data_IF_994107848235
#
_entry.id   IF_994107848235
#
_cell.length_a   1.000
_cell.length_b   1.000
_cell.length_c   1.000
_cell.angle_alpha   90.00
_cell.angle_beta   90.00
_cell.angle_gamma   90.00
#
_symmetry.space_group_name_H-M   'P 1'
#
loop_
_entity.id
_entity.type
_entity.pdbx_description
1 polymer ?
#
# COMPACT_ATOMS: atom_id res chain seq x y z
N UNK A 1 12.72 12.86 19.84
CA UNK A 1 11.46 12.60 19.89
C UNK A 1 11.06 11.29 18.72
N UNK A 2 10.24 10.35 19.31
CA UNK A 2 9.83 9.39 18.48
C UNK A 2 8.41 10.34 17.20
N UNK A 3 8.60 9.92 16.16
CA UNK A 3 7.64 10.16 14.82
C UNK A 3 6.95 8.82 14.48
N UNK A 4 5.96 8.25 15.29
CA UNK A 4 5.62 6.76 15.15
C UNK A 4 4.73 6.89 14.10
N UNK A 5 4.79 6.29 12.79
CA UNK A 5 3.60 6.21 11.71
C UNK A 5 3.27 4.84 11.28
N UNK A 6 1.57 4.94 11.34
CA UNK A 6 1.08 3.46 10.62
C UNK A 6 1.09 3.91 9.24
N UNK A 7 0.93 2.41 8.81
CA UNK A 7 0.22 2.46 7.54
C UNK A 7 -0.81 1.44 7.43
N UNK A 8 -2.15 1.84 7.13
CA UNK A 8 -3.21 1.28 6.61
C UNK A 8 -2.98 0.95 4.84
N UNK A 9 -3.29 -0.12 4.57
CA UNK A 9 -2.64 -0.64 3.01
C UNK A 9 -3.52 -1.35 2.37
N UNK A 10 -4.67 -1.01 1.15
CA UNK A 10 -5.43 -1.56 0.60
C UNK A 10 -4.79 -2.09 -0.90
N UNK A 11 -5.53 -2.63 -1.89
CA UNK A 11 -5.25 -2.27 -3.28
C UNK A 11 -5.97 -0.99 -3.78
N UNK A 12 -6.79 -0.67 -3.07
CA UNK A 12 -7.51 0.79 -3.84
C UNK A 12 -6.91 1.86 -3.22
N UNK A 13 -6.28 2.34 -1.63
CA UNK A 13 -5.90 3.36 -0.82
C UNK A 13 -5.05 2.68 0.45
N UNK A 14 -4.25 3.82 0.71
CA UNK A 14 -3.33 3.46 1.44
C UNK A 14 -3.67 5.10 2.31
N UNK A 15 -3.58 5.07 3.66
CA UNK A 15 -4.05 5.70 5.19
C UNK A 15 -2.75 6.26 5.73
N UNK A 16 -2.44 7.01 5.57
CA UNK A 16 -1.30 7.16 6.54
C UNK A 16 -1.26 7.95 7.96
N UNK A 17 -1.20 7.33 8.88
CA UNK A 17 -1.39 7.77 10.84
C UNK A 17 0.04 8.00 11.24
N UNK A 18 0.03 9.80 11.16
CA UNK A 18 0.97 10.30 11.95
C UNK A 18 0.91 10.82 13.56
N UNK A 19 1.26 9.77 14.49
CA UNK A 19 1.56 9.88 16.01
C UNK A 19 2.16 11.03 16.51
N UNK A 20 1.46 12.49 17.10
CA UNK A 20 2.40 12.83 18.00
C UNK A 20 2.00 12.72 19.72
N UNK A 21 3.03 13.66 20.21
CA UNK A 21 3.20 13.27 21.61
C UNK A 21 2.33 13.64 22.01
N UNK A 22 1.25 15.19 21.67
CA UNK A 22 0.11 15.75 22.90
C UNK A 22 -1.41 14.80 22.07
N UNK A 23 -1.26 13.46 21.58
CA UNK A 23 -2.19 12.38 21.62
C UNK A 23 -3.10 13.30 20.20
N UNK A 24 -2.57 13.89 19.83
CA UNK A 24 -2.86 14.19 18.52
C UNK A 24 -2.58 13.45 17.47
N UNK A 25 -3.42 13.52 16.21
CA UNK A 25 -2.80 12.52 15.10
C UNK A 25 -3.18 13.09 13.75
N UNK A 26 -2.45 12.67 12.96
CA UNK A 26 -2.68 13.36 11.46
C UNK A 26 -3.05 12.34 10.59
N UNK A 27 -4.21 12.19 9.49
CA UNK A 27 -4.57 11.34 8.78
C UNK A 27 -4.10 11.95 7.40
N UNK A 28 -3.36 11.40 6.83
CA UNK A 28 -3.63 11.55 5.16
C UNK A 28 -3.78 9.89 4.36
N UNK A 29 -4.52 10.29 3.21
CA UNK A 29 -5.11 9.91 2.40
C UNK A 29 -4.28 9.51 0.66
N UNK A 30 -3.81 8.51 0.70
CA UNK A 30 -3.29 8.27 -0.56
C UNK A 30 -4.23 7.19 -1.53
N UNK A 31 -4.80 7.50 -2.41
CA UNK A 31 -4.76 6.53 -3.61
C UNK A 31 -3.99 5.88 -4.68
N UNK A 32 -4.36 4.50 -4.83
CA UNK A 32 -3.46 3.87 -5.15
C UNK A 32 -3.52 4.28 -6.73
N UNK A 33 -4.20 4.15 -7.24
CA UNK A 33 -4.89 4.37 -8.76
C UNK A 33 -5.00 3.50 -9.63
N UNK A 34 -4.71 2.43 -9.09
CA UNK A 34 -4.03 0.90 -9.75
C UNK A 34 -5.98 0.84 -10.80
N UNK A 35 -4.90 0.19 -12.17
CA UNK A 35 -6.39 -0.24 -12.50
C UNK A 35 -6.85 -1.42 -12.35
N UNK A 36 -8.13 -2.05 -12.18
CA UNK A 36 -8.13 -3.35 -11.30
C UNK A 36 -9.27 -4.11 -12.60
N UNK A 37 -10.24 -2.93 -13.24
CA UNK A 37 -10.95 -3.58 -14.19
C UNK A 37 -10.61 -2.85 -15.58
N UNK A 38 -9.58 -4.05 -16.58
CA UNK A 38 -10.11 -3.14 -18.22
C UNK A 38 -10.58 -4.05 -18.57
N UNK A 39 -12.12 -3.79 -19.23
CA UNK A 39 -13.00 -4.44 -19.90
C UNK A 39 -12.50 -4.36 -21.08
N UNK A 40 -11.66 -5.45 -22.07
CA UNK A 40 -11.40 -5.35 -23.62
C UNK A 40 -13.07 -5.36 -24.16
N UNK A 41 -13.47 -5.03 -25.19
CA UNK A 41 -14.84 -4.98 -25.68
C UNK A 41 -14.39 -5.91 -26.80
N UNK A 42 -15.18 -6.85 -26.52
CA UNK A 42 -15.12 -8.12 -27.35
C UNK A 42 -14.52 -9.43 -26.46
N UNK A 43 -14.27 -9.24 -25.30
CA UNK A 43 -13.79 -10.92 -25.15
C UNK A 43 -15.46 -11.92 -24.79
N UNK A 44 -15.44 -12.12 -25.91
CA UNK A 44 -16.26 -13.64 -25.99
C UNK A 44 -16.01 -14.56 -25.98
N UNK A 45 -16.20 -15.19 -25.26
CA UNK A 45 -15.55 -16.77 -25.19
C UNK A 45 -13.80 -17.21 -25.05
N UNK A 46 -13.32 -18.22 -24.13
CA UNK A 46 -12.20 -18.41 -23.84
C UNK A 46 -11.70 -19.22 -24.91
N UNK A 47 -12.29 -19.12 -25.99
CA UNK A 47 -11.86 -20.30 -27.06
C UNK A 47 -11.61 -19.84 -28.21
N UNK A 48 -10.60 -18.78 -28.86
CA UNK A 48 -10.21 -18.14 -30.09
C UNK A 48 -8.88 -17.72 -30.39
N UNK A 49 -8.08 -18.76 -30.84
CA UNK A 49 -6.95 -18.63 -31.62
C UNK A 49 -5.72 -17.70 -31.37
N UNK A 50 -4.85 -18.56 -30.65
CA UNK A 50 -3.29 -17.89 -30.31
C UNK A 50 -2.72 -17.26 -31.13
N UNK A 51 -2.17 -16.16 -30.33
CA UNK A 51 -1.42 -15.47 -31.91
C UNK A 51 -0.43 -14.15 -30.39
N UNK A 52 0.98 -14.17 -30.73
CA UNK A 52 1.85 -13.24 -30.55
C UNK A 52 1.20 -12.02 -29.69
N UNK A 53 0.23 -11.14 -30.56
CA UNK A 53 -0.71 -10.04 -30.10
C UNK A 53 -1.25 -10.14 -29.01
N UNK A 54 -2.09 -11.23 -27.93
CA UNK A 54 -3.13 -11.58 -27.33
C UNK A 54 -1.66 -11.63 -25.59
N UNK A 55 0.19 -12.10 -26.58
CA UNK A 55 1.18 -12.13 -24.86
C UNK A 55 1.53 -10.55 -24.75
N UNK A 56 1.50 -9.85 -25.79
CA UNK A 56 1.66 -8.60 -25.78
C UNK A 56 0.91 -7.41 -25.10
N UNK A 57 -0.21 -7.69 -25.24
CA UNK A 57 -1.27 -7.16 -24.24
C UNK A 57 -1.34 -7.75 -23.43
N UNK A 58 -1.18 -8.67 -22.84
CA UNK A 58 -1.38 -9.20 -21.53
C UNK A 58 -0.08 -8.71 -20.78
N UNK A 59 1.49 -8.45 -21.75
CA UNK A 59 2.58 -8.46 -20.77
C UNK A 59 2.30 -6.58 -20.41
N UNK A 60 2.11 -5.85 -21.67
CA UNK A 60 2.00 -4.58 -21.62
C UNK A 60 0.85 -3.74 -20.13
N UNK A 61 0.22 -4.58 -20.16
CA UNK A 61 -1.14 -4.36 -18.75
C UNK A 61 -0.26 -4.86 -17.84
N UNK A 62 0.59 -5.52 -17.42
CA UNK A 62 1.36 -6.29 -16.60
C UNK A 62 1.84 -5.41 -16.36
N UNK A 63 3.04 -4.33 -16.70
CA UNK A 63 3.67 -3.62 -16.74
C UNK A 63 3.68 -2.27 -16.76
N UNK A 64 1.95 -1.83 -17.02
CA UNK A 64 1.56 -0.48 -16.44
C UNK A 64 0.84 -0.75 -15.24
N UNK A 65 0.33 -2.04 -14.99
CA UNK A 65 0.25 -2.24 -13.24
C UNK A 65 1.07 -2.14 -12.39
N UNK A 66 2.28 -2.70 -12.50
CA UNK A 66 4.15 -2.52 -11.79
C UNK A 66 4.17 -0.99 -11.86
N UNK A 67 4.23 -0.28 -12.58
CA UNK A 67 4.35 1.15 -12.58
C UNK A 67 3.36 1.73 -11.88
N UNK A 68 2.24 1.55 -11.60
CA UNK A 68 1.46 2.06 -10.78
C UNK A 68 1.83 1.50 -9.43
N UNK A 69 1.96 0.32 -9.38
CA UNK A 69 1.97 -0.16 -8.20
C UNK A 69 3.81 0.56 -7.31
N UNK A 70 4.52 0.67 -8.00
CA UNK A 70 5.85 1.73 -7.88
C UNK A 70 5.53 2.93 -7.72
N UNK A 71 4.75 3.44 -8.49
CA UNK A 71 4.43 4.96 -8.27
C UNK A 71 3.67 5.21 -6.53
N UNK A 72 2.52 4.15 -6.44
CA UNK A 72 2.14 4.20 -5.07
C UNK A 72 2.87 4.31 -4.17
N UNK A 73 3.76 3.31 -4.41
CA UNK A 73 4.84 2.68 -3.39
C UNK A 73 5.71 4.13 -2.72
N UNK A 74 6.29 5.07 -4.40
CA UNK A 74 6.78 5.77 -4.11
C UNK A 74 6.48 7.32 -2.99
N UNK A 75 5.35 7.28 -3.34
CA UNK A 75 4.37 8.42 -2.59
C UNK A 75 3.98 8.10 -1.43
N UNK A 76 4.10 6.32 -0.74
CA UNK A 76 3.99 6.43 0.64
C UNK A 76 5.38 6.40 1.55
N UNK A 77 6.73 6.41 0.68
CA UNK A 77 7.92 7.06 0.95
C UNK A 77 7.79 7.99 1.17
N UNK A 78 7.59 9.18 0.44
CA UNK A 78 7.86 10.68 0.61
C UNK A 78 7.05 10.71 1.55
N UNK A 79 6.21 10.59 1.79
CA UNK A 79 5.43 10.64 3.75
C UNK A 79 5.78 9.85 4.67
N UNK A 80 6.66 9.18 4.64
CA UNK A 80 7.62 8.41 5.66
C UNK A 80 9.01 8.41 6.07
N UNK A 81 9.58 9.29 4.95
CA UNK A 81 10.78 10.04 5.20
C UNK A 81 11.09 10.27 6.47
N UNK A 82 10.53 10.79 7.56
CA UNK A 82 10.88 11.17 8.34
C UNK A 82 10.41 10.67 9.89
N UNK A 83 10.56 9.33 9.85
CA UNK A 83 9.55 8.42 10.62
C UNK A 83 10.63 8.04 11.30
N UNK A 84 10.54 7.45 12.16
CA UNK A 84 11.62 6.93 13.56
C UNK A 84 10.91 5.47 14.25
N UNK A 85 9.88 5.01 13.45
CA UNK A 85 8.84 3.99 13.85
C UNK A 85 7.46 3.65 12.94
N UNK A 86 7.54 2.63 12.40
CA UNK A 86 6.63 2.37 11.15
C UNK A 86 6.06 0.86 11.36
N UNK A 87 4.77 1.34 11.58
CA UNK A 87 3.81 -0.37 11.64
C UNK A 87 3.29 -0.28 9.85
N UNK A 88 2.93 -1.57 9.15
CA UNK A 88 2.12 -1.54 8.20
C UNK A 88 1.26 -2.97 8.46
N UNK A 89 -0.32 -2.20 8.16
CA UNK A 89 -1.75 -3.50 8.39
C UNK A 89 -2.40 -3.04 7.11
N UNK A 90 -3.26 -4.29 6.88
CA UNK A 90 -4.41 -4.12 6.21
C UNK A 90 -4.42 -5.25 5.81
N UNK A 91 -5.81 -5.42 4.66
CA UNK A 91 -6.55 -6.34 4.02
C UNK A 91 -5.72 -7.01 3.17
N UNK A 92 -4.76 -6.22 2.07
CA UNK A 92 -4.21 -6.90 1.05
C UNK A 92 -3.22 -7.39 0.89
N UNK A 93 -3.01 -8.25 0.07
CA UNK A 93 -1.42 -8.33 -0.33
C UNK A 93 -0.54 -7.45 -0.41
N UNK A 94 -0.89 -6.30 -0.78
CA UNK A 94 -0.42 -5.06 -1.00
C UNK A 94 0.88 -4.61 0.30
N UNK A 95 0.62 -4.85 1.87
CA UNK A 95 1.16 -4.98 2.76
C UNK A 95 2.44 -5.69 2.37
N UNK A 96 2.67 -6.86 1.80
CA UNK A 96 3.40 -7.51 1.62
C UNK A 96 4.68 -7.17 0.63
N UNK A 97 4.28 -6.53 -0.25
CA UNK A 97 4.70 -5.21 -1.16
C UNK A 97 5.27 -4.13 -0.67
N UNK A 98 4.64 -3.46 -0.12
CA UNK A 98 5.02 -2.35 0.49
C UNK A 98 6.18 -3.14 1.96
N UNK A 99 6.28 -3.91 2.24
CA UNK A 99 7.20 -4.23 3.51
C UNK A 99 8.68 -4.85 2.76
N UNK A 100 8.72 -5.57 1.24
CA UNK A 100 9.62 -6.29 0.46
C UNK A 100 10.18 -4.66 0.48
N UNK A 101 9.58 -3.43 0.13
CA UNK A 101 10.33 -2.39 -0.99
C UNK A 101 10.55 -1.75 0.82
N UNK A 102 9.82 -0.98 1.75
CA UNK A 102 11.13 -1.22 3.09
C UNK A 102 12.11 -1.82 3.48
N UNK A 103 12.37 -3.09 3.77
CA UNK A 103 13.26 -4.07 3.54
C UNK A 103 14.18 -3.91 3.18
N UNK A 104 14.00 -3.72 1.42
CA UNK A 104 15.20 -3.03 0.69
C UNK A 104 15.64 -1.54 0.66
N UNK A 105 15.10 -0.63 1.59
CA UNK A 105 15.51 0.54 1.99
C UNK A 105 15.99 0.80 2.97
N UNK A 106 17.22 0.84 2.90
CA UNK A 106 17.85 0.87 4.43
C UNK A 106 17.76 2.34 5.05
N UNK A 107 17.55 3.41 4.70
CA UNK A 107 16.26 4.37 5.27
C UNK A 107 15.43 3.72 6.61
N UNK A 108 14.70 2.83 5.94
CA UNK A 108 13.43 2.43 6.58
C UNK A 108 13.45 0.90 7.24
N UNK A 109 14.29 -0.03 6.83
CA UNK A 109 14.28 -1.25 7.25
C UNK A 109 14.45 -1.53 8.63
N UNK A 110 15.13 -0.80 9.50
CA UNK A 110 15.92 -0.79 11.04
C UNK A 110 14.41 -0.08 11.76
N UNK A 111 13.36 0.59 10.77
CA UNK A 111 12.45 1.43 11.70
C UNK A 111 10.92 0.34 11.21
N UNK A 112 10.68 -0.75 10.53
CA UNK A 112 10.00 -1.32 10.45
C UNK A 112 9.52 -2.12 11.94
N UNK A 113 8.46 -1.62 12.38
CA UNK A 113 8.05 -2.70 13.82
C UNK A 113 7.64 -3.79 13.75
N UNK A 114 6.79 -4.24 12.52
CA UNK A 114 5.89 -5.61 12.27
C UNK A 114 4.91 -4.91 11.03
N UNK A 115 4.66 -6.62 10.68
CA UNK A 115 3.53 -6.12 9.30
C UNK A 115 2.37 -6.98 9.75
N UNK A 116 1.02 -6.29 9.96
CA UNK A 116 -0.38 -7.13 10.48
C UNK A 116 -0.98 -7.66 9.55
N UNK A 117 -2.25 -8.19 9.51
CA UNK A 117 -3.40 -8.40 8.94
C UNK A 117 -4.42 -7.66 10.19
N UNK A 118 -5.24 -7.24 8.59
CA UNK A 118 -6.37 -6.92 9.23
C UNK A 118 -7.53 -6.77 8.23
N UNK A 119 -9.52 -6.91 8.94
CA UNK A 119 -10.17 -6.42 8.11
C UNK A 119 -10.05 -5.58 7.44
N UNK A 120 -10.93 -4.99 6.48
CA UNK A 120 -11.35 -3.77 6.21
C UNK A 120 -11.70 -3.33 7.49
N UNK A 121 -11.19 -1.64 7.70
CA UNK A 121 -11.48 -0.90 8.53
C UNK A 121 -11.87 0.53 7.98
N UNK A 122 -12.45 0.66 8.94
CA UNK A 122 -12.99 2.65 8.70
C UNK A 122 -12.03 3.41 9.45
N UNK A 123 -11.84 4.82 9.16
CA UNK A 123 -10.43 5.98 9.64
C UNK A 123 -10.53 5.67 10.89
N UNK A 124 -11.79 6.03 11.81
CA UNK A 124 -11.72 5.42 12.80
C UNK A 124 -11.07 4.84 13.84
N UNK A 125 -11.15 3.75 13.06
CA UNK A 125 -10.84 2.38 13.72
C UNK A 125 -9.17 2.24 13.14
N UNK A 126 -8.99 2.55 12.01
CA UNK A 126 -7.57 2.08 11.99
C UNK A 126 -6.54 3.59 12.50
N UNK A 127 -7.18 4.73 13.24
CA UNK A 127 -6.75 5.98 14.34
C UNK A 127 -6.37 4.95 15.44
N UNK A 128 -7.23 3.85 15.84
CA UNK A 128 -7.44 3.59 16.95
C UNK A 128 -6.36 2.47 17.28
N UNK A 129 -6.85 1.38 15.98
CA UNK A 129 -5.64 0.46 15.89
C UNK A 129 -4.12 0.69 15.78
N UNK A 130 -3.60 1.93 15.09
CA UNK A 130 -2.56 2.56 15.15
C UNK A 130 -1.93 3.20 16.72
N UNK A 131 -3.47 4.10 17.55
CA UNK A 131 -2.99 4.06 18.93
C UNK A 131 -2.91 2.91 19.62
N UNK A 132 -3.90 2.08 19.63
CA UNK A 132 -3.67 0.63 20.51
C UNK A 132 -2.05 0.18 20.17
N UNK A 133 -1.47 -0.21 19.10
CA UNK A 133 -0.14 -0.73 19.22
C UNK A 133 0.94 0.09 19.26
N UNK A 134 0.95 1.42 19.91
CA UNK A 134 1.98 2.08 19.85
C UNK A 134 1.84 2.79 21.44
N UNK A 135 0.59 2.92 22.20
CA UNK A 135 0.65 3.23 23.33
C UNK A 135 0.51 1.83 24.80
N UNK A 136 -0.50 1.00 23.84
CA UNK A 136 -0.20 -0.11 24.49
C UNK A 136 0.64 -1.36 24.55
#
# INVERSE_FOLDING_TARGET
>A
MKKNIGIWIDTKQAIVIRLSKNGEHFIKKIDSKIETRVRVPGESKKFGRFGGQYITYEKNRLNKKNEQVNHFIKELFKEIENCDALVIFGPAKMKKILEKEIRNNMQFSGKLLGVHNTDLLTENQIVAWVKDYFYN
#
